data_IF_660599799818
#
_entry.id   IF_660599799818
#
_cell.length_a   1.000
_cell.length_b   1.000
_cell.length_c   1.000
_cell.angle_alpha   90.00
_cell.angle_beta   90.00
_cell.angle_gamma   90.00
#
_symmetry.space_group_name_H-M   'P 1'
#
loop_
_entity.id
_entity.type
_entity.pdbx_description
1 polymer ?
#
# COMPACT_ATOMS: atom_id res chain seq x y z
N UNK A 1 -42.06 0.08 -11.21
CA UNK A 1 -41.23 -1.10 -10.52
C UNK A 1 -40.48 -1.00 -12.15
N UNK A 2 -39.14 -0.19 -11.99
CA UNK A 2 -38.22 -0.39 -13.03
C UNK A 2 -36.92 -1.15 -12.54
N UNK A 3 -37.19 -2.30 -13.99
CA UNK A 3 -36.68 -4.15 -13.67
C UNK A 3 -35.38 -3.80 -14.05
N UNK A 4 -34.52 -2.96 -13.61
CA UNK A 4 -33.39 -3.04 -13.97
C UNK A 4 -32.24 -2.82 -12.71
N UNK A 5 -32.87 -3.10 -11.22
CA UNK A 5 -31.83 -2.88 -10.52
C UNK A 5 -32.17 -4.44 -9.04
N UNK A 6 -31.38 -4.68 -8.85
CA UNK A 6 -31.08 -6.14 -7.87
C UNK A 6 -30.75 -5.59 -6.51
N UNK A 7 -32.13 -6.18 -5.35
CA UNK A 7 -31.35 -5.56 -3.98
C UNK A 7 -30.78 -6.92 -3.54
N UNK A 8 -29.54 -6.63 -2.91
CA UNK A 8 -29.14 -7.50 -1.98
C UNK A 8 -28.75 -7.60 -0.63
N UNK A 9 -29.21 -8.37 0.53
CA UNK A 9 -28.89 -8.05 1.95
C UNK A 9 -28.06 -9.15 2.48
N UNK A 10 -27.46 -8.61 3.57
CA UNK A 10 -25.91 -9.27 3.62
C UNK A 10 -25.98 -8.92 5.16
N UNK A 11 -25.48 -9.96 5.58
CA UNK A 11 -25.17 -9.98 7.59
C UNK A 11 -23.93 -9.98 7.16
N UNK A 12 -22.62 -9.13 8.18
CA UNK A 12 -21.42 -8.98 7.92
C UNK A 12 -20.89 -8.24 9.32
N UNK A 13 -20.07 -8.47 9.87
CA UNK A 13 -19.50 -7.39 10.80
C UNK A 13 -18.91 -6.42 10.42
N UNK A 14 -18.92 -5.15 11.09
CA UNK A 14 -18.34 -4.20 10.82
C UNK A 14 -16.81 -3.57 10.68
N UNK A 15 -16.65 -4.99 11.36
CA UNK A 15 -15.08 -4.35 10.33
C UNK A 15 -14.69 -4.69 9.10
N UNK A 16 -15.56 -5.57 8.70
CA UNK A 16 -15.17 -6.78 7.33
C UNK A 16 -15.53 -5.29 6.30
N UNK A 17 -16.78 -4.59 7.09
CA UNK A 17 -17.23 -3.13 5.93
C UNK A 17 -16.12 -1.98 5.85
N UNK A 18 -15.53 -2.37 6.68
CA UNK A 18 -14.13 -1.15 6.44
C UNK A 18 -13.64 -1.34 4.77
N UNK A 19 -13.66 -0.27 3.79
CA UNK A 19 -13.03 0.13 3.30
C UNK A 19 -13.95 -0.63 1.69
N UNK A 20 -15.02 -1.44 1.98
CA UNK A 20 -15.74 -2.15 1.15
C UNK A 20 -16.38 -0.67 0.53
N UNK A 21 -16.81 -0.01 0.53
CA UNK A 21 -17.91 1.05 -0.15
C UNK A 21 -17.18 1.42 -1.42
N UNK A 22 -15.88 1.44 -1.23
CA UNK A 22 -14.61 2.40 -2.04
C UNK A 22 -14.71 1.55 -3.19
N UNK A 23 -14.50 0.18 -2.94
CA UNK A 23 -14.15 -1.46 -3.51
C UNK A 23 -15.81 -1.81 -4.62
N UNK A 24 -16.71 -1.39 -4.26
CA UNK A 24 -18.03 -1.56 -3.92
C UNK A 24 -18.78 -0.78 -5.00
N UNK A 25 -18.34 0.78 -5.32
CA UNK A 25 -18.47 1.80 -5.99
C UNK A 25 -17.91 1.42 -7.21
N UNK A 26 -16.18 1.02 -7.37
CA UNK A 26 -15.73 0.82 -8.42
C UNK A 26 -16.06 -0.66 -9.54
N UNK A 27 -16.93 -1.34 -8.48
CA UNK A 27 -17.54 -2.77 -9.17
C UNK A 27 -18.09 -2.49 -10.17
N UNK A 28 -19.14 -0.95 -9.21
CA UNK A 28 -20.42 -1.15 -9.94
C UNK A 28 -20.58 0.55 -10.99
N UNK A 29 -19.13 0.65 -10.81
CA UNK A 29 -19.29 1.53 -12.09
C UNK A 29 -19.71 3.27 -11.46
N UNK A 30 -19.74 3.00 -9.78
CA UNK A 30 -20.49 4.30 -9.69
C UNK A 30 -22.03 4.48 -9.06
N UNK A 31 -22.93 3.20 -9.84
CA UNK A 31 -24.28 2.98 -10.01
C UNK A 31 -24.59 2.74 -9.05
N UNK A 32 -23.97 1.72 -8.03
CA UNK A 32 -24.18 1.23 -7.09
C UNK A 32 -25.04 2.03 -4.99
N UNK A 33 -26.06 1.40 -4.67
CA UNK A 33 -26.02 2.25 -3.38
C UNK A 33 -26.05 1.28 -2.22
N UNK A 34 -25.53 1.50 -1.15
CA UNK A 34 -25.01 0.70 -0.44
C UNK A 34 -25.28 1.68 0.64
N UNK A 35 -26.18 0.60 1.65
CA UNK A 35 -27.00 0.90 3.14
C UNK A 35 -26.45 0.35 4.31
N UNK A 36 -26.18 0.67 5.00
CA UNK A 36 -25.97 -0.07 6.41
C UNK A 36 -26.70 -0.14 7.67
N UNK A 37 -27.13 -1.11 8.61
CA UNK A 37 -28.02 -0.91 9.06
C UNK A 37 -27.37 -1.46 10.30
N UNK A 38 -27.24 -1.06 11.65
CA UNK A 38 -26.92 -1.92 12.71
C UNK A 38 -27.86 -3.02 13.50
N UNK A 39 -27.60 -4.18 13.34
CA UNK A 39 -28.67 -5.44 13.18
C UNK A 39 -28.45 -5.69 15.23
N UNK A 40 -26.89 -6.29 15.85
CA UNK A 40 -27.23 -6.45 16.54
C UNK A 40 -25.92 -6.86 17.08
N UNK A 41 -25.50 -6.85 17.80
CA UNK A 41 -23.98 -7.93 19.13
C UNK A 41 -23.73 -8.97 18.94
N UNK A 42 -22.88 -9.26 18.17
CA UNK A 42 -22.40 -11.09 18.05
C UNK A 42 -21.53 -11.71 18.63
N UNK A 43 -21.32 -12.87 19.01
CA UNK A 43 -19.67 -13.54 19.49
C UNK A 43 -18.49 -13.04 17.52
N UNK A 44 -17.53 -12.99 18.61
CA UNK A 44 -16.32 -11.93 17.93
C UNK A 44 -16.32 -13.81 16.38
N UNK A 45 -16.15 -13.28 15.36
CA UNK A 45 -16.33 -14.48 14.35
C UNK A 45 -14.65 -14.57 13.73
N UNK A 46 -13.81 -14.12 14.79
CA UNK A 46 -12.42 -14.30 13.83
C UNK A 46 -11.81 -13.35 13.56
N UNK A 47 -9.79 -13.48 13.30
CA UNK A 47 -10.00 -12.24 12.67
C UNK A 47 -9.99 -12.68 10.83
N UNK A 48 -10.23 -11.32 10.24
CA UNK A 48 -10.38 -10.88 9.03
C UNK A 48 -9.00 -11.62 8.03
N UNK A 49 -9.22 -12.19 6.72
CA UNK A 49 -7.66 -12.20 6.26
C UNK A 49 -6.69 -11.13 5.78
N UNK A 50 -5.76 -11.48 6.22
CA UNK A 50 -4.89 -10.59 5.84
C UNK A 50 -4.57 -10.16 4.64
N UNK A 51 -3.98 -9.30 4.05
CA UNK A 51 -3.26 -8.80 2.56
C UNK A 51 -2.45 -9.87 2.02
N UNK A 52 -2.83 -10.11 1.34
CA UNK A 52 -1.93 -11.13 0.17
C UNK A 52 -0.74 -10.80 -0.45
N UNK A 53 -0.69 -9.16 -0.45
CA UNK A 53 0.53 -8.81 -1.07
C UNK A 53 1.70 -8.17 -0.31
N UNK A 54 2.27 -7.87 -0.84
CA UNK A 54 3.27 -7.14 0.29
C UNK A 54 4.15 -5.65 -0.24
N UNK A 55 4.91 -5.06 0.65
CA UNK A 55 5.11 -3.95 0.07
C UNK A 55 6.00 -3.29 -0.11
N UNK A 56 6.53 -2.59 -0.94
CA UNK A 56 7.52 -1.87 -1.28
C UNK A 56 7.95 -1.03 0.28
N UNK A 57 9.28 -1.15 0.85
CA UNK A 57 9.95 -0.27 2.03
C UNK A 57 10.82 0.30 1.98
N UNK A 58 11.04 1.56 2.29
CA UNK A 58 12.17 2.34 1.53
C UNK A 58 13.30 1.73 2.63
N UNK A 59 14.36 2.18 2.34
CA UNK A 59 15.64 1.31 2.94
C UNK A 59 16.56 2.84 3.70
N UNK A 60 16.07 4.22 3.30
CA UNK A 60 16.86 5.25 4.00
C UNK A 60 15.77 6.18 3.79
N UNK A 61 16.68 7.37 4.14
CA UNK A 61 16.39 8.74 4.01
C UNK A 61 16.89 9.72 3.14
N UNK A 62 15.76 10.64 2.58
CA UNK A 62 16.24 11.42 1.64
C UNK A 62 14.94 11.43 0.33
N UNK A 63 15.34 11.84 -0.54
CA UNK A 63 14.17 12.71 -1.70
C UNK A 63 14.14 11.74 -2.94
N UNK A 64 13.25 11.60 -2.74
CA UNK A 64 12.57 10.53 -3.76
C UNK A 64 12.89 10.76 -5.50
N UNK A 65 13.63 10.11 -6.74
CA UNK A 65 13.92 10.32 -7.68
C UNK A 65 13.91 10.03 -8.55
N UNK A 66 13.37 10.39 -9.85
CA UNK A 66 12.50 10.12 -10.96
C UNK A 66 12.89 8.78 -11.44
N UNK A 67 14.58 8.87 -11.51
CA UNK A 67 14.79 7.71 -11.99
C UNK A 67 14.64 6.07 -11.46
N UNK A 68 14.87 6.70 -9.45
CA UNK A 68 13.89 5.45 -9.14
C UNK A 68 12.83 5.00 -9.16
N UNK A 69 11.48 6.11 -9.01
CA UNK A 69 10.68 5.37 -9.38
C UNK A 69 10.12 4.83 -10.93
N UNK A 70 10.99 5.39 -11.71
CA UNK A 70 10.77 4.52 -12.75
C UNK A 70 11.08 2.92 -12.99
N UNK A 71 12.35 2.44 -12.06
CA UNK A 71 12.36 1.38 -12.13
C UNK A 71 11.61 0.48 -11.03
N UNK A 72 11.16 1.21 -10.61
CA UNK A 72 10.35 0.58 -9.20
C UNK A 72 8.65 0.28 -9.21
N UNK A 73 8.29 1.13 -10.31
CA UNK A 73 6.96 1.29 -10.80
C UNK A 73 6.46 -0.06 -11.58
N UNK A 74 7.20 -1.12 -12.11
CA UNK A 74 6.88 -2.13 -12.25
C UNK A 74 6.82 -3.26 -11.82
N UNK A 75 7.60 -2.86 -10.46
CA UNK A 75 7.15 -4.19 -9.43
C UNK A 75 5.46 -3.81 -8.35
N UNK A 76 5.45 -2.95 -8.65
CA UNK A 76 3.90 -2.58 -8.42
C UNK A 76 3.40 -0.77 -8.27
N UNK A 77 2.40 -1.02 -7.50
CA UNK A 77 1.61 0.49 -7.41
C UNK A 77 2.12 1.68 -6.55
N UNK A 78 2.63 2.72 -7.01
CA UNK A 78 3.64 3.49 -5.96
C UNK A 78 2.65 4.72 -4.99
N UNK A 79 3.13 4.86 -3.98
CA UNK A 79 2.67 5.93 -3.21
C UNK A 79 2.99 7.51 -3.09
N UNK A 80 4.55 7.31 -3.47
CA UNK A 80 5.19 8.72 -3.76
C UNK A 80 5.84 9.29 -4.67
N UNK A 81 5.64 10.43 -5.05
CA UNK A 81 6.00 11.12 -6.05
C UNK A 81 7.75 11.31 -5.84
N UNK A 82 7.99 11.66 -7.47
CA UNK A 82 9.29 12.63 -7.34
C UNK A 82 9.91 13.94 -6.64
N UNK A 83 10.60 13.87 -5.55
CA UNK A 83 10.74 14.95 -4.97
C UNK A 83 10.10 14.73 -3.57
N UNK A 84 9.18 13.64 -3.13
CA UNK A 84 8.67 13.57 -1.83
C UNK A 84 9.90 12.99 -0.78
N UNK A 85 9.83 13.21 0.27
CA UNK A 85 10.69 13.10 1.20
C UNK A 85 10.14 11.54 1.79
N UNK A 86 11.78 10.52 2.11
CA UNK A 86 11.07 9.70 3.07
C UNK A 86 11.78 9.01 3.36
N UNK A 87 11.71 8.49 4.28
CA UNK A 87 12.78 7.48 5.69
C UNK A 87 12.56 6.00 5.78
N UNK A 88 13.72 5.58 6.28
CA UNK A 88 13.95 3.78 6.38
C UNK A 88 12.84 3.37 7.21
N UNK A 89 12.21 2.27 6.67
CA UNK A 89 10.95 1.88 7.03
C UNK A 89 9.46 2.31 6.87
N UNK A 90 9.50 3.63 5.83
CA UNK A 90 8.24 3.78 5.20
C UNK A 90 7.81 3.19 3.87
N UNK A 91 6.22 3.20 3.98
CA UNK A 91 5.86 2.13 2.78
C UNK A 91 5.65 2.98 1.81
N UNK A 92 6.44 3.21 0.63
CA UNK A 92 6.45 3.54 -0.76
C UNK A 92 5.63 3.21 -1.93
N UNK A 93 5.10 1.83 -1.73
CA UNK A 93 4.18 1.40 -2.40
C UNK A 93 3.70 0.20 -2.35
N UNK A 94 2.80 -0.89 -3.37
CA UNK A 94 2.47 -2.01 -3.49
C UNK A 94 3.71 -3.18 -4.26
N UNK A 95 3.76 -4.45 -3.12
CA UNK A 95 4.61 -4.52 -4.03
C UNK A 95 3.54 -5.86 -4.99
N UNK A 96 3.98 -6.37 -5.83
CA UNK A 96 2.92 -7.57 -6.65
C UNK A 96 3.08 -9.13 -6.53
N UNK A 97 3.83 -9.51 -4.93
CA UNK A 97 4.52 -10.08 -4.74
C UNK A 97 3.77 -10.55 -3.54
N UNK A 98 3.59 -11.73 -3.31
CA UNK A 98 2.77 -11.91 -1.25
C UNK A 98 4.12 -11.74 -0.43
N UNK A 99 5.13 -11.09 -0.35
CA UNK A 99 6.26 -10.41 0.10
C UNK A 99 7.10 -9.27 0.46
N UNK A 100 7.50 -8.86 1.51
CA UNK A 100 7.69 -7.63 1.33
C UNK A 100 9.46 -7.19 0.56
N UNK A 101 9.17 -6.12 -0.20
CA UNK A 101 10.63 -5.65 -0.54
C UNK A 101 11.19 -4.60 -0.12
N UNK A 102 12.61 -4.29 0.26
CA UNK A 102 13.45 -3.29 0.35
C UNK A 102 13.55 -2.60 -1.07
N UNK A 103 13.49 -1.53 -0.44
CA UNK A 103 13.63 -0.44 -2.08
C UNK A 103 14.78 0.70 -1.55
N UNK A 104 15.12 1.39 -2.81
CA UNK A 104 15.92 2.63 -2.44
C UNK A 104 15.21 3.33 -3.71
N UNK A 105 13.96 4.29 -3.12
CA UNK A 105 13.68 5.17 -3.66
C UNK A 105 14.36 6.56 -4.09
N UNK A 106 15.59 6.58 -3.31
CA UNK A 106 16.59 7.83 -3.68
C UNK A 106 17.80 7.48 -4.67
N UNK A 107 17.88 6.15 -5.43
CA UNK A 107 18.78 5.93 -6.04
C UNK A 107 18.61 6.96 -7.53
N UNK A 108 19.76 7.50 -7.38
CA UNK A 108 19.95 8.39 -8.91
C UNK A 108 20.71 7.59 -9.88
N UNK A 109 20.27 8.22 -11.26
CA UNK A 109 21.28 7.78 -12.53
C UNK A 109 22.75 7.48 -12.23
N UNK A 110 23.89 6.29 -12.30
CA UNK A 110 25.06 6.89 -12.33
C UNK A 110 25.36 7.10 -13.93
N UNK A 111 25.82 8.49 -13.32
CA UNK A 111 26.35 8.81 -14.86
C UNK A 111 27.69 8.34 -15.14
N UNK A 112 27.62 7.59 -16.41
CA UNK A 112 28.19 6.58 -17.46
C UNK A 112 28.97 7.59 -18.00
N UNK A 113 30.44 7.69 -18.59
CA UNK A 113 31.43 8.69 -18.85
C UNK A 113 30.76 8.24 -20.98
N UNK A 114 30.09 7.33 -20.58
CA UNK A 114 30.26 6.72 -22.27
C UNK A 114 29.36 7.50 -23.20
N UNK A 115 29.98 7.97 -23.93
CA UNK A 115 28.99 8.60 -24.74
C UNK A 115 28.31 7.32 -25.92
N UNK A 116 27.31 7.25 -25.16
CA UNK A 116 25.82 6.22 -25.83
C UNK A 116 24.80 7.30 -26.46
N UNK A 117 24.96 7.63 -27.91
CA UNK A 117 24.00 8.60 -28.40
C UNK A 117 22.44 7.91 -28.48
N UNK A 118 22.63 7.00 -27.23
CA UNK A 118 21.40 6.82 -27.02
C UNK A 118 20.58 7.68 -26.04
N UNK A 119 19.16 8.50 -27.41
CA UNK A 119 18.68 9.35 -26.33
C UNK A 119 17.84 9.27 -25.33
N UNK A 120 18.25 10.01 -24.43
CA UNK A 120 17.46 10.21 -22.80
C UNK A 120 15.93 9.93 -23.38
N UNK A 121 15.47 8.81 -23.19
CA UNK A 121 14.26 8.72 -23.14
C UNK A 121 13.99 8.87 -21.97
N UNK A 122 12.75 9.95 -22.10
CA UNK A 122 11.72 10.21 -21.02
C UNK A 122 11.27 9.37 -20.14
N UNK A 123 11.32 9.86 -19.19
CA UNK A 123 11.36 9.14 -18.04
C UNK A 123 9.19 8.99 -18.23
N UNK A 124 8.17 8.37 -18.14
CA UNK A 124 7.02 8.43 -17.95
C UNK A 124 6.77 7.93 -16.44
N UNK A 125 6.21 8.42 -15.71
CA UNK A 125 5.73 7.52 -14.58
C UNK A 125 4.27 7.38 -14.41
N UNK A 126 4.06 6.75 -14.14
CA UNK A 126 2.50 6.22 -13.17
C UNK A 126 2.62 7.54 -12.05
N UNK A 127 1.16 8.12 -12.47
CA UNK A 127 0.57 8.95 -11.37
C UNK A 127 0.33 8.07 -10.22
N UNK A 128 1.40 8.49 -8.82
CA UNK A 128 0.93 7.42 -7.76
C UNK A 128 -0.69 7.44 -7.11
N UNK A 129 -0.58 6.73 -6.15
CA UNK A 129 -1.88 6.06 -5.76
C UNK A 129 -1.46 7.19 -4.54
N UNK A 130 -2.83 8.21 -4.36
CA UNK A 130 -2.96 8.90 -3.22
C UNK A 130 -3.55 8.23 -1.92
N UNK A 131 -3.14 8.20 -1.03
CA UNK A 131 -3.22 6.88 0.32
C UNK A 131 -4.44 7.98 1.14
N UNK A 132 -5.81 7.67 1.22
CA UNK A 132 -6.53 8.56 2.15
C UNK A 132 -6.98 7.34 3.58
N UNK A 133 -7.60 8.15 4.42
CA UNK A 133 -7.61 7.21 5.69
C UNK A 133 -8.29 6.15 5.22
N UNK A 134 -9.30 5.85 5.09
CA UNK A 134 -10.10 4.46 4.98
C UNK A 134 -8.99 3.36 3.83
N UNK A 135 -8.50 3.93 2.72
CA UNK A 135 -7.40 2.91 1.98
C UNK A 135 -6.31 2.58 3.14
N UNK A 136 -5.85 3.60 3.88
CA UNK A 136 -4.92 3.05 4.76
C UNK A 136 -5.26 2.06 6.19
N UNK A 137 -6.68 2.13 6.51
CA UNK A 137 -6.77 1.37 7.38
C UNK A 137 -7.59 -0.21 6.88
N UNK A 138 -7.44 -0.10 5.79
CA UNK A 138 -7.80 -1.40 4.83
C UNK A 138 -6.54 -1.76 4.57
N UNK A 139 -5.56 -1.34 4.20
CA UNK A 139 -4.57 -1.73 3.71
C UNK A 139 -3.14 -2.41 4.87
N UNK A 140 -3.68 -1.67 5.96
CA UNK A 140 -2.33 -1.93 6.91
C UNK A 140 -2.15 -3.44 7.40
N UNK A 141 -1.07 -4.00 7.31
CA UNK A 141 -1.13 -5.17 8.31
C UNK A 141 -0.71 -5.13 9.53
N UNK A 142 -0.58 -5.77 10.74
CA UNK A 142 -0.18 -6.22 11.88
C UNK A 142 1.14 -5.78 12.18
N UNK A 143 2.26 -5.48 11.03
CA UNK A 143 3.07 -5.26 11.51
C UNK A 143 3.65 -3.57 10.91
N UNK A 144 2.32 -2.66 10.51
CA UNK A 144 2.59 -1.84 9.88
C UNK A 144 1.56 -0.74 11.08
N UNK A 145 1.45 0.50 11.07
CA UNK A 145 1.19 1.55 11.03
C UNK A 145 1.23 2.72 9.91
N UNK A 146 -0.09 3.57 10.21
CA UNK A 146 -0.70 4.76 9.71
C UNK A 146 -0.23 5.86 10.86
N UNK A 147 0.25 6.81 9.87
CA UNK A 147 0.80 7.96 10.23
C UNK A 147 0.70 9.14 9.95
N UNK A 148 -0.31 9.80 10.44
CA UNK A 148 -1.35 11.02 10.17
C UNK A 148 -0.91 12.20 10.56
N UNK A 149 -0.42 12.87 9.53
CA UNK A 149 -0.17 14.21 10.06
C UNK A 149 -1.04 15.36 9.47
N UNK A 150 -0.78 16.48 9.60
CA UNK A 150 -2.39 17.29 9.46
C UNK A 150 -1.88 17.76 7.63
N UNK A 151 -0.81 17.37 6.74
CA UNK A 151 -0.51 17.24 5.38
C UNK A 151 -0.80 16.11 4.47
N UNK A 152 -0.35 14.82 5.34
CA UNK A 152 0.22 13.75 5.10
C UNK A 152 -0.79 12.74 5.60
N UNK A 153 -1.06 11.84 5.01
CA UNK A 153 -1.15 9.81 5.42
C UNK A 153 -0.22 9.01 5.01
N UNK A 154 0.78 8.63 5.85
CA UNK A 154 1.62 7.65 6.19
C UNK A 154 1.39 6.49 6.14
N UNK A 155 2.31 5.18 5.23
CA UNK A 155 2.46 3.83 5.59
C UNK A 155 3.97 3.75 6.39
N UNK A 156 3.82 2.74 7.71
CA UNK A 156 5.53 2.54 7.78
C UNK A 156 4.96 1.31 8.70
N UNK A 157 6.60 0.51 8.73
CA UNK A 157 6.61 -0.43 9.53
C UNK A 157 6.61 -0.09 11.48
N UNK A 158 6.42 -0.71 11.91
CA UNK A 158 6.36 -0.36 13.25
C UNK A 158 7.88 -0.81 13.65
N UNK A 159 9.32 -1.79 13.09
CA UNK A 159 10.25 -1.41 13.50
C UNK A 159 10.90 -0.98 12.07
N UNK A 160 10.98 0.48 12.34
CA UNK A 160 12.01 1.07 10.74
C UNK A 160 13.24 0.73 10.55
N UNK A 161 14.14 0.11 11.05
CA UNK A 161 15.18 -0.70 10.42
C UNK A 161 15.25 -2.13 9.94
N UNK A 162 15.73 -2.11 8.69
CA UNK A 162 16.09 -3.15 8.33
C UNK A 162 16.10 -4.26 9.04
N UNK A 163 17.35 -4.30 9.71
CA UNK A 163 18.40 -4.85 10.63
C UNK A 163 17.26 -5.42 11.50
N UNK A 164 16.59 -5.24 12.16
CA UNK A 164 15.35 -5.20 13.19
C UNK A 164 13.99 -6.50 12.81
N UNK A 165 13.77 -5.68 11.50
CA UNK A 165 12.73 -6.43 10.94
C UNK A 165 13.13 -7.93 10.49
N UNK A 166 14.46 -8.14 10.27
CA UNK A 166 15.37 -8.99 9.86
C UNK A 166 15.54 -10.26 10.96
N UNK A 167 15.53 -9.54 11.75
CA UNK A 167 15.74 -10.18 13.60
C UNK A 167 14.51 -10.55 13.91
N UNK A 168 13.88 -10.12 13.85
CA UNK A 168 12.16 -10.33 14.34
C UNK A 168 11.64 -11.62 13.44
N UNK A 169 11.83 -11.60 12.64
CA UNK A 169 11.51 -12.36 11.63
C UNK A 169 12.00 -13.85 11.53
N UNK A 170 13.52 -13.79 11.75
CA UNK A 170 14.21 -15.16 12.18
C UNK A 170 13.68 -15.54 13.71
N UNK A 171 13.55 -14.96 14.48
CA UNK A 171 12.86 -15.53 15.55
C UNK A 171 11.71 -15.59 15.66
N UNK A 172 10.65 -15.47 15.01
CA UNK A 172 9.25 -16.16 14.86
C UNK A 172 9.50 -16.83 14.10
N UNK A 173 10.10 -17.11 13.27
CA UNK A 173 10.15 -18.69 12.14
C UNK A 173 11.17 -19.28 13.26
N UNK A 174 12.10 -19.39 13.86
CA UNK A 174 12.11 -20.36 15.63
C UNK A 174 11.31 -20.54 16.20
N UNK A 175 10.73 -20.22 16.48
CA UNK A 175 9.72 -19.99 18.11
C UNK A 175 8.70 -21.05 17.51
N UNK A 176 8.35 -21.20 15.71
CA UNK A 176 7.43 -22.28 15.33
C UNK A 176 7.58 -23.71 14.26
N UNK A 177 9.07 -23.97 14.57
CA UNK A 177 9.56 -24.93 14.43
C UNK A 177 10.16 -25.98 15.94
#
# INVERSE_FOLDING_TARGET
TSSNSIRMEFIITSRALIGFRSEFLLMTRGSGVMCQNFLEYQVYKGELPARQIGVQVSNGSGKVVAFALWNLQDRGEMFIAPGDITYEGMIVGIYNKGVDIVVNPQKEKKLTNMRSSTCDMAIQLIPPRKINLEFALVFIDDDELVEITPLNIRLRKKQLKEVDRTRTSRKIRSDNE
#
